data_IF_859640503022
#
_entry.id   IF_859640503022
#
_cell.length_a   1.000
_cell.length_b   1.000
_cell.length_c   1.000
_cell.angle_alpha   90.00
_cell.angle_beta   90.00
_cell.angle_gamma   90.00
#
_symmetry.space_group_name_H-M   'P 1'
#
loop_
_entity.id
_entity.type
_entity.pdbx_description
1 polymer ?
#
# COMPACT_ATOMS: atom_id res chain seq x y z
N UNK A 1 -2.62 -13.49 -14.90
CA UNK A 1 -3.61 -14.73 -14.27
C UNK A 1 -4.78 -14.03 -13.96
N UNK A 2 -5.57 -14.24 -14.25
CA UNK A 2 -7.07 -13.30 -13.91
C UNK A 2 -8.13 -14.00 -12.80
N UNK A 3 -8.56 -13.15 -12.00
CA UNK A 3 -8.95 -13.36 -10.80
C UNK A 3 -10.29 -12.85 -11.04
N UNK A 4 -11.41 -13.16 -10.49
CA UNK A 4 -12.83 -12.71 -10.24
C UNK A 4 -13.04 -12.60 -8.78
N UNK A 5 -13.43 -11.76 -7.85
CA UNK A 5 -14.19 -12.03 -6.41
C UNK A 5 -15.01 -11.08 -6.20
N UNK A 6 -15.30 -10.60 -5.26
CA UNK A 6 -16.27 -9.81 -4.62
C UNK A 6 -16.59 -8.36 -5.69
N UNK A 7 -15.01 -7.51 -5.83
CA UNK A 7 -15.02 -6.48 -5.98
C UNK A 7 -15.13 -6.28 -7.42
N UNK A 8 -14.60 -7.29 -8.58
CA UNK A 8 -14.16 -7.16 -9.81
C UNK A 8 -14.18 -8.50 -10.38
N UNK A 9 -13.44 -8.16 -11.71
CA UNK A 9 -12.96 -9.19 -12.43
C UNK A 9 -11.62 -8.14 -12.59
N UNK A 10 -9.86 -8.98 -12.62
CA UNK A 10 -9.00 -8.50 -12.62
C UNK A 10 -7.95 -9.31 -13.17
N UNK A 11 -6.91 -8.33 -14.00
CA UNK A 11 -5.78 -8.84 -14.70
C UNK A 11 -4.03 -8.62 -13.65
N UNK A 12 -3.66 -9.94 -13.43
CA UNK A 12 -2.36 -9.95 -12.64
C UNK A 12 -1.55 -10.16 -13.24
N UNK A 13 -0.41 -9.49 -13.35
CA UNK A 13 1.01 -9.37 -14.27
C UNK A 13 1.67 -9.56 -13.13
N UNK A 14 2.48 -10.42 -13.15
CA UNK A 14 3.98 -10.62 -12.19
C UNK A 14 4.97 -9.19 -12.49
N UNK A 15 5.51 -8.73 -11.10
CA UNK A 15 5.46 -7.53 -11.34
C UNK A 15 6.68 -6.86 -10.05
N UNK A 16 7.19 -5.62 -9.76
CA UNK A 16 8.22 -5.35 -8.91
C UNK A 16 8.09 -4.04 -8.33
N UNK A 17 7.85 -3.32 -6.52
CA UNK A 17 8.09 -2.75 -6.37
C UNK A 17 10.19 -1.15 -6.77
N UNK A 18 10.67 -1.97 -7.22
CA UNK A 18 11.77 -1.58 -8.08
C UNK A 18 11.52 -0.85 -9.12
N UNK A 19 10.31 -1.21 -10.00
CA UNK A 19 10.28 -0.80 -10.96
C UNK A 19 9.28 0.81 -11.42
N UNK A 20 9.12 0.88 -10.26
CA UNK A 20 8.78 2.75 -9.29
C UNK A 20 9.17 3.50 -8.63
N UNK A 21 9.36 4.81 -9.08
CA UNK A 21 10.20 6.06 -8.61
C UNK A 21 9.78 6.03 -7.04
N UNK A 22 8.58 5.65 -6.57
CA UNK A 22 7.67 5.72 -5.54
C UNK A 22 7.03 4.91 -5.20
N UNK A 23 6.77 4.43 -3.59
CA UNK A 23 5.64 3.71 -3.46
C UNK A 23 4.81 3.71 -2.68
N UNK A 24 3.31 3.85 -2.52
CA UNK A 24 2.72 4.62 -1.73
C UNK A 24 2.24 2.82 -0.80
N UNK A 25 2.20 2.98 0.31
CA UNK A 25 2.13 1.27 1.05
C UNK A 25 0.95 1.59 1.61
N UNK A 26 0.22 0.71 1.71
CA UNK A 26 -1.03 0.40 2.96
C UNK A 26 -0.80 -0.53 3.41
N UNK A 27 -0.02 0.48 5.07
CA UNK A 27 0.07 -0.35 5.77
C UNK A 27 -0.61 -1.49 6.55
N UNK A 28 -1.85 -0.99 6.74
CA UNK A 28 -2.56 -2.35 7.59
C UNK A 28 -3.00 -3.68 6.73
N UNK A 29 -3.05 -3.09 5.55
CA UNK A 29 -3.23 -4.43 4.72
C UNK A 29 -2.26 -5.30 4.39
N UNK A 30 -0.73 -4.95 4.17
CA UNK A 30 0.44 -5.65 4.10
C UNK A 30 0.76 -6.29 5.81
N UNK A 31 0.84 -5.14 6.48
CA UNK A 31 1.35 -5.39 8.17
C UNK A 31 0.52 -7.04 8.05
N UNK A 32 -0.60 -7.00 7.91
CA UNK A 32 -1.61 -8.04 8.57
C UNK A 32 -1.37 -9.56 7.32
N UNK A 33 -0.55 -9.06 6.60
CA UNK A 33 0.35 -10.50 5.89
C UNK A 33 1.24 -11.17 6.04
N UNK A 34 1.84 -10.55 7.30
CA UNK A 34 3.07 -10.81 7.28
C UNK A 34 2.92 -11.62 9.00
N UNK A 35 3.92 -12.35 9.16
CA UNK A 35 4.08 -12.99 10.32
C UNK A 35 4.49 -12.00 11.61
N UNK A 36 5.53 -11.25 10.78
CA UNK A 36 5.80 -9.95 11.49
C UNK A 36 5.16 -8.77 11.38
N UNK A 37 4.59 -8.15 11.96
CA UNK A 37 3.56 -6.90 11.03
C UNK A 37 5.05 -5.96 11.06
N UNK A 38 5.94 -5.82 11.66
CA UNK A 38 6.63 -5.01 12.51
C UNK A 38 7.86 -4.93 11.47
N UNK A 39 7.68 -6.32 11.04
CA UNK A 39 9.07 -6.36 9.86
C UNK A 39 9.24 -4.98 8.43
N UNK A 40 7.57 -5.10 8.02
CA UNK A 40 7.37 -3.80 7.32
C UNK A 40 7.98 -2.70 7.09
N UNK A 41 8.71 -2.17 8.85
CA UNK A 41 9.26 -1.00 8.52
C UNK A 41 10.22 -1.25 8.76
N UNK A 42 10.93 -1.87 9.57
CA UNK A 42 12.47 -2.02 9.55
C UNK A 42 12.93 -2.69 8.02
N UNK A 43 12.49 -3.36 7.37
CA UNK A 43 13.17 -3.69 6.17
C UNK A 43 12.79 -2.86 5.01
N UNK A 44 11.71 -2.61 5.02
CA UNK A 44 11.78 -0.77 4.15
C UNK A 44 13.06 -0.03 4.34
N UNK A 45 13.32 0.60 5.76
CA UNK A 45 14.07 1.24 6.09
C UNK A 45 15.60 0.79 5.55
N UNK A 46 15.68 -0.38 5.80
CA UNK A 46 17.21 -1.22 5.79
C UNK A 46 16.89 -0.91 3.68
N UNK A 47 16.16 -1.63 3.20
CA UNK A 47 16.05 -1.24 1.54
C UNK A 47 16.41 -0.39 0.86
N UNK A 48 16.13 1.09 1.74
CA UNK A 48 16.35 2.23 0.88
C UNK A 48 15.19 2.83 0.46
N UNK A 49 14.17 2.07 0.35
CA UNK A 49 12.84 2.44 -0.45
C UNK A 49 12.15 3.95 -0.73
N UNK A 50 12.43 4.88 -1.81
CA UNK A 50 11.25 5.88 -1.51
C UNK A 50 9.67 5.60 -1.55
N UNK A 51 9.70 5.22 -0.23
CA UNK A 51 7.95 4.79 0.93
C UNK A 51 7.43 5.60 1.15
N UNK A 52 6.25 5.95 1.07
CA UNK A 52 5.14 6.96 1.88
C UNK A 52 4.48 5.67 2.36
N UNK A 53 4.38 5.02 3.86
CA UNK A 53 3.35 4.57 4.64
C UNK A 53 1.90 5.10 5.33
N UNK A 54 0.81 4.36 4.43
CA UNK A 54 -0.06 4.55 4.78
C UNK A 54 -1.11 4.46 5.76
N UNK A 55 -0.84 5.31 6.87
CA UNK A 55 -1.44 4.15 7.90
C UNK A 55 -2.97 4.74 8.30
N UNK A 56 -3.90 3.73 8.29
CA UNK A 56 -5.65 4.14 8.25
C UNK A 56 -5.65 4.34 10.37
N UNK A 57 -6.50 5.38 9.87
CA UNK A 57 -6.91 5.93 11.67
C UNK A 57 -8.32 6.46 11.22
N UNK A 58 -8.74 5.85 9.80
CA UNK A 58 -10.50 6.56 9.88
C UNK A 58 -11.48 5.60 10.52
N UNK A 59 -11.10 4.30 11.29
CA UNK A 59 -11.94 3.42 12.59
C UNK A 59 -10.96 4.25 14.20
N UNK A 60 -12.11 4.48 14.51
CA UNK A 60 -11.59 4.31 16.25
C UNK A 60 -10.89 2.96 16.68
N UNK A 61 -11.33 1.62 15.91
CA UNK A 61 -10.46 0.41 16.42
C UNK A 61 -9.30 0.31 15.71
N UNK A 62 -9.13 1.08 14.74
CA UNK A 62 -7.82 1.12 14.23
C UNK A 62 -6.90 2.18 15.22
N UNK A 63 -7.22 3.07 15.71
CA UNK A 63 -6.25 4.35 16.50
C UNK A 63 -4.98 3.59 17.47
N UNK A 64 -5.53 2.29 18.34
CA UNK A 64 -4.11 1.66 19.06
C UNK A 64 -2.98 1.71 18.66
N UNK A 65 -3.40 0.79 17.39
CA UNK A 65 -2.31 0.44 16.45
C UNK A 65 -1.86 1.21 15.60
N UNK A 66 -2.21 2.21 14.84
CA UNK A 66 -2.42 3.18 14.11
C UNK A 66 -0.80 4.69 14.89
N UNK A 67 -1.16 4.41 16.35
CA UNK A 67 -0.12 4.99 16.99
C UNK A 67 1.19 4.37 16.82
N UNK A 68 0.93 2.85 17.29
CA UNK A 68 2.00 1.95 17.50
C UNK A 68 2.94 2.11 16.10
N UNK A 69 2.16 1.90 14.70
CA UNK A 69 2.93 2.14 13.26
C UNK A 69 3.66 3.50 13.37
N UNK A 70 2.52 4.39 13.42
CA UNK A 70 3.47 5.90 13.73
C UNK A 70 4.96 5.78 14.63
N UNK A 71 5.08 5.32 15.62
CA UNK A 71 5.85 5.29 16.62
C UNK A 71 7.33 4.64 15.49
N UNK A 72 7.14 3.18 15.09
CA UNK A 72 7.98 2.73 14.27
C UNK A 72 8.63 3.49 12.81
N UNK A 73 7.67 3.91 12.28
CA UNK A 73 7.59 5.28 11.35
C UNK A 73 8.96 6.59 11.90
N UNK A 74 8.49 7.06 12.61
CA UNK A 74 9.55 7.68 13.54
C UNK A 74 10.72 7.32 14.30
N UNK A 75 10.81 6.07 14.57
CA UNK A 75 12.09 5.19 14.66
C UNK A 75 13.00 5.27 13.85
N UNK A 76 12.58 4.71 12.48
CA UNK A 76 13.20 4.02 11.08
C UNK A 76 13.49 5.18 10.42
N UNK A 77 13.02 6.40 10.61
CA UNK A 77 12.58 7.68 9.78
C UNK A 77 12.07 7.44 8.51
N UNK A 78 10.93 6.74 8.39
CA UNK A 78 10.20 6.35 7.63
C UNK A 78 9.00 7.98 7.19
N UNK A 79 8.70 7.55 6.00
CA UNK A 79 7.60 9.17 5.48
C UNK A 79 6.28 8.44 5.37
N UNK A 80 5.58 8.69 6.41
CA UNK A 80 3.63 8.41 7.48
C UNK A 80 3.13 9.38 6.75
N UNK A 81 2.13 9.00 6.48
CA UNK A 81 0.76 9.73 6.48
C UNK A 81 -0.46 8.93 6.94
N UNK A 82 -1.27 9.75 7.91
CA UNK A 82 -2.32 9.73 8.27
C UNK A 82 -3.80 9.31 7.23
N UNK A 83 -4.00 8.59 7.23
CA UNK A 83 -5.77 8.54 6.65
C UNK A 83 -6.55 8.27 7.50
N UNK A 84 -7.21 9.66 8.09
CA UNK A 84 -8.56 10.06 8.86
C UNK A 84 -9.43 9.80 8.24
N UNK A 85 -9.94 10.02 7.24
CA UNK A 85 -11.75 10.28 6.36
C UNK A 85 -11.88 9.20 5.97
N UNK A 86 -10.77 8.08 5.40
CA UNK A 86 -11.16 7.63 3.99
C UNK A 86 -10.34 6.04 4.21
N UNK A 87 -10.84 4.63 4.07
CA UNK A 87 -9.46 3.27 3.78
C UNK A 87 -8.49 4.25 3.15
N UNK A 88 -6.96 3.62 4.03
CA UNK A 88 -5.95 3.90 3.45
C UNK A 88 -5.19 3.50 2.34
N UNK A 89 -6.40 2.31 1.22
CA UNK A 89 -5.62 1.65 0.19
C UNK A 89 -6.43 2.91 -0.87
N UNK A 90 -7.23 3.39 -0.29
CA UNK A 90 -7.81 5.24 -1.31
C UNK A 90 -6.73 6.09 -1.40
N UNK A 91 -6.96 6.64 -0.04
CA UNK A 91 -6.06 7.74 0.49
C UNK A 91 -4.35 7.50 -0.24
N UNK A 92 -3.60 6.54 -0.31
CA UNK A 92 -2.93 6.21 -0.75
C UNK A 92 -2.99 6.37 -2.27
N UNK A 93 -4.10 6.10 -3.07
CA UNK A 93 -4.06 5.92 -4.13
C UNK A 93 -4.36 7.50 -4.55
N UNK A 94 -5.16 8.20 -4.45
CA UNK A 94 -5.18 9.80 -4.02
C UNK A 94 -3.46 10.42 -3.99
N UNK A 95 -2.79 10.11 -2.99
CA UNK A 95 -1.70 10.64 -3.13
C UNK A 95 -0.64 10.09 -4.34
N UNK A 96 -0.51 8.92 -5.00
CA UNK A 96 0.02 8.50 -5.94
C UNK A 96 -0.15 9.10 -7.20
N UNK A 97 -1.76 9.58 -7.31
CA UNK A 97 -2.17 10.24 -8.64
C UNK A 97 -1.97 11.43 -8.32
N UNK A 98 -2.01 12.42 -7.44
CA UNK A 98 -1.67 13.55 -7.24
C UNK A 98 0.31 13.84 -7.45
N UNK A 99 1.02 12.80 -6.74
CA UNK A 99 2.45 13.14 -6.61
C UNK A 99 3.00 12.85 -7.88
N UNK A 100 2.57 11.88 -8.23
CA UNK A 100 3.55 11.39 -9.42
C UNK A 100 2.83 10.16 -10.63
N UNK A 101 1.31 9.75 -10.25
CA UNK A 101 0.68 8.74 -11.12
C UNK A 101 1.70 7.49 -11.49
N UNK A 102 1.82 7.30 -13.40
CA UNK A 102 1.96 6.66 -13.89
C UNK A 102 3.58 6.06 -13.39
N UNK A 103 4.44 6.51 -12.64
CA UNK A 103 5.72 6.34 -12.45
C UNK A 103 5.98 5.82 -11.14
N UNK A 104 4.70 5.17 -10.01
CA UNK A 104 4.62 5.44 -8.77
C UNK A 104 3.50 4.10 -8.63
N UNK A 105 3.96 3.36 -7.63
CA UNK A 105 2.69 2.49 -7.23
C UNK A 105 2.13 2.42 -6.03
N UNK A 106 0.98 2.52 -5.73
CA UNK A 106 0.01 1.36 -4.44
C UNK A 106 0.63 0.29 -4.31
N UNK A 107 1.17 0.01 -3.17
CA UNK A 107 1.08 -1.38 -2.31
C UNK A 107 0.02 -1.94 -1.72
N UNK A 108 -1.22 -2.74 -2.00
CA UNK A 108 -2.03 -3.21 -1.22
C UNK A 108 -2.11 -4.60 -1.51
N UNK A 109 -3.01 -5.11 -0.24
CA UNK A 109 -4.10 -6.26 -0.96
C UNK A 109 -5.62 -6.25 -0.90
N UNK A 110 -5.68 -4.97 -0.94
CA UNK A 110 -7.02 -4.71 -1.24
C UNK A 110 -7.79 -4.21 -2.69
N UNK A 111 -8.19 -4.90 -3.50
CA UNK A 111 -8.38 -4.31 -5.08
C UNK A 111 -9.93 -2.99 -4.91
N UNK A 112 -10.18 -2.57 -4.35
CA UNK A 112 -10.42 -1.19 -4.11
C UNK A 112 -9.93 0.02 -4.79
N UNK A 113 -8.17 -0.01 -4.11
CA UNK A 113 -7.48 0.51 -4.89
C UNK A 113 -7.48 0.30 -5.92
N UNK A 114 -7.89 -0.77 -7.38
CA UNK A 114 -7.41 -0.91 -8.29
C UNK A 114 -8.78 -0.05 -9.07
N UNK A 115 -9.72 0.13 -8.31
CA UNK A 115 -10.89 0.83 -9.00
C UNK A 115 -10.73 2.72 -9.02
N UNK A 116 -10.04 2.70 -7.76
CA UNK A 116 -10.20 4.78 -7.52
C UNK A 116 -8.50 4.55 -8.09
N UNK A 117 -7.83 4.11 -8.29
CA UNK A 117 -6.62 4.38 -9.32
C UNK A 117 -6.98 5.21 -10.74
N UNK A 118 -6.26 6.14 -11.26
CA UNK A 118 -6.39 6.70 -12.09
C UNK A 118 -5.51 6.37 -13.61
N UNK A 119 -4.38 6.95 -12.87
CA UNK A 119 -2.75 6.79 -13.40
C UNK A 119 -2.03 6.23 -12.56
N UNK A 120 -1.86 6.23 -11.63
CA UNK A 120 -1.32 5.41 -10.23
C UNK A 120 -1.13 3.86 -10.40
N UNK A 121 -0.25 3.23 -10.67
CA UNK A 121 -0.48 1.62 -10.84
C UNK A 121 -0.07 1.32 -9.51
N UNK A 122 -1.09 -0.47 -9.66
CA UNK A 122 -1.91 -1.07 -8.21
C UNK A 122 -0.66 -2.01 -8.44
N UNK A 123 -0.35 -2.59 -7.23
CA UNK A 123 1.07 -3.83 -6.98
C UNK A 123 -0.15 -4.62 -5.94
N UNK A 124 -0.67 -5.61 -5.94
CA UNK A 124 -1.39 -6.40 -4.89
C UNK A 124 -0.46 -7.33 -4.72
N UNK A 125 0.26 -7.17 -3.31
CA UNK A 125 0.92 -8.33 -2.65
C UNK A 125 0.37 -9.32 -2.35
N UNK A 126 0.15 -10.60 -3.47
CA UNK A 126 -0.04 -11.84 -2.77
C UNK A 126 0.86 -12.49 -2.89
N UNK A 127 1.16 -13.88 -1.66
CA UNK A 127 2.29 -14.54 -1.46
C UNK A 127 3.33 -14.67 -1.49
N UNK A 128 3.63 -13.46 -1.14
CA UNK A 128 5.61 -13.42 -1.31
C UNK A 128 5.55 -12.57 -2.42
N UNK A 129 4.74 -11.84 -3.49
CA UNK A 129 4.92 -11.53 -4.75
C UNK A 129 4.17 -10.13 -4.66
N UNK A 130 4.61 -9.57 -5.86
CA UNK A 130 3.80 -8.39 -5.87
C UNK A 130 3.45 -8.29 -7.47
N UNK A 131 2.02 -7.94 -7.90
CA UNK A 131 1.16 -8.07 -8.77
C UNK A 131 0.83 -7.13 -9.36
N UNK A 132 1.41 -6.96 -11.16
CA UNK A 132 0.43 -5.65 -11.14
C UNK A 132 -0.81 -5.65 -11.79
N UNK A 133 -1.74 -4.99 -11.31
CA UNK A 133 -3.42 -5.31 -11.20
C UNK A 133 -4.00 -4.01 -12.26
N UNK A 134 -4.97 -4.79 -13.57
CA UNK A 134 -5.91 -3.98 -13.84
C UNK A 134 -7.01 -4.50 -14.02
N UNK A 135 -7.78 -3.85 -14.13
CA UNK A 135 -9.55 -4.36 -14.47
C UNK A 135 -10.10 -4.62 -16.19
N UNK A 136 -10.70 -5.32 -15.96
CA UNK A 136 -11.26 -5.60 -17.23
C UNK A 136 -12.70 -6.13 -17.60
#
# INVERSE_FOLDING_TARGET
MKVKNRKGRFDLRPDSIVNYRRIYVDVFSIATSLSEPEELFWSAAEAGLDAVFVVDAWHENHLPLARRYLELCRRYGLDCRLSEQKPAEIYAVELCDAECGARCAVVTRDYDAVKAAGRCTVLIFRGGRFWRVSQF
#
